data_IF_096767593928
#
_entry.id   IF_096767593928
#
_cell.length_a   1.000
_cell.length_b   1.000
_cell.length_c   1.000
_cell.angle_alpha   90.00
_cell.angle_beta   90.00
_cell.angle_gamma   90.00
#
_symmetry.space_group_name_H-M   'P 1'
#
loop_
_entity.id
_entity.type
_entity.pdbx_description
1 polymer ?
#
# COMPACT_ATOMS: atom_id res chain seq x y z
N UNK A 1 -10.84 -2.75 -22.20
CA UNK A 1 -11.52 -1.40 -21.30
C UNK A 1 -10.71 -0.56 -20.10
N UNK A 2 -10.10 -2.19 -18.98
CA UNK A 2 -9.48 -1.68 -18.26
C UNK A 2 -8.13 -0.83 -18.94
N UNK A 3 -7.16 -1.50 -19.47
CA UNK A 3 -6.35 -0.40 -20.34
C UNK A 3 -6.23 0.92 -20.52
N UNK A 4 -7.37 1.36 -21.44
CA UNK A 4 -8.20 2.87 -21.77
C UNK A 4 -8.45 3.87 -20.67
N UNK A 5 -8.66 3.30 -19.48
CA UNK A 5 -9.25 3.78 -17.75
C UNK A 5 -7.99 3.66 -17.14
N UNK A 6 -6.94 3.11 -17.37
CA UNK A 6 -5.70 3.24 -16.76
C UNK A 6 -4.88 4.23 -17.10
N UNK A 7 -4.78 4.49 -17.92
CA UNK A 7 -3.86 5.09 -18.93
C UNK A 7 -4.64 6.63 -19.15
N UNK A 8 -6.01 6.48 -19.35
CA UNK A 8 -6.52 8.41 -18.91
C UNK A 8 -6.62 9.04 -17.13
N UNK A 9 -6.60 7.43 -16.52
CA UNK A 9 -6.39 8.31 -15.01
C UNK A 9 -4.80 8.37 -14.98
N UNK A 10 -3.81 7.38 -15.06
CA UNK A 10 -2.58 8.50 -15.45
C UNK A 10 -2.18 9.66 -16.08
N UNK A 11 -3.32 9.48 -17.29
CA UNK A 11 -2.51 10.90 -17.97
C UNK A 11 -3.29 12.16 -17.37
N UNK A 12 -4.35 11.93 -16.22
CA UNK A 12 -5.04 13.15 -15.52
C UNK A 12 -4.16 13.08 -14.20
N UNK A 13 -3.73 12.08 -13.77
CA UNK A 13 -2.89 12.27 -12.54
C UNK A 13 -1.43 12.81 -12.77
N UNK A 14 -0.30 13.12 -13.90
CA UNK A 14 0.32 13.38 -14.68
C UNK A 14 -0.02 15.05 -14.41
N UNK A 15 -1.13 15.30 -15.36
CA UNK A 15 -1.58 17.00 -15.35
C UNK A 15 -1.66 17.51 -13.90
N UNK A 16 -2.65 16.67 -13.09
CA UNK A 16 -2.55 17.22 -11.96
C UNK A 16 -1.58 17.64 -10.86
N UNK A 17 -0.57 16.72 -10.58
CA UNK A 17 0.61 16.87 -10.23
C UNK A 17 1.70 18.05 -10.70
N UNK A 18 1.46 18.42 -12.24
CA UNK A 18 2.07 19.52 -12.71
C UNK A 18 1.93 20.80 -12.61
N UNK A 19 0.18 20.65 -12.05
CA UNK A 19 -0.38 22.13 -11.82
C UNK A 19 0.12 22.25 -10.16
N UNK A 20 -0.03 21.15 -9.55
CA UNK A 20 0.13 21.25 -8.00
C UNK A 20 1.74 22.19 -7.85
N UNK A 21 2.93 21.48 -8.11
CA UNK A 21 3.85 21.25 -8.40
C UNK A 21 4.39 22.50 -9.19
N UNK A 22 4.00 22.96 -10.19
CA UNK A 22 4.11 24.41 -10.71
C UNK A 22 3.93 26.18 -9.89
N UNK A 23 2.93 25.65 -9.15
CA UNK A 23 3.14 27.17 -7.82
C UNK A 23 3.71 26.88 -6.87
N UNK A 24 3.82 25.88 -6.24
CA UNK A 24 5.05 25.91 -5.16
C UNK A 24 6.15 25.63 -5.24
N UNK A 25 6.90 25.51 -6.50
CA UNK A 25 8.34 25.79 -7.22
C UNK A 25 8.41 27.51 -7.47
N UNK A 26 7.20 27.96 -8.11
CA UNK A 26 7.50 29.14 -8.01
C UNK A 26 7.64 30.20 -6.68
N UNK A 27 7.01 29.40 -5.49
CA UNK A 27 7.32 30.25 -4.37
C UNK A 27 8.53 29.89 -3.11
N UNK A 28 9.14 28.92 -3.66
CA UNK A 28 9.97 28.43 -3.27
C UNK A 28 11.45 28.80 -3.79
N UNK A 29 12.04 29.54 -4.16
CA UNK A 29 13.35 29.98 -4.78
C UNK A 29 14.39 28.46 -5.40
N UNK A 30 13.36 27.41 -5.10
CA UNK A 30 14.56 26.14 -5.46
C UNK A 30 14.08 25.22 -7.14
N UNK A 31 15.20 24.73 -7.45
CA UNK A 31 14.91 24.04 -8.92
C UNK A 31 13.90 23.10 -8.80
N UNK A 32 12.93 23.54 -9.55
CA UNK A 32 11.68 22.89 -9.77
C UNK A 32 11.83 21.40 -10.62
N UNK A 33 13.30 21.11 -10.90
CA UNK A 33 13.56 19.69 -11.92
C UNK A 33 14.07 19.17 -10.74
N UNK A 34 14.26 19.24 -9.48
CA UNK A 34 15.26 18.40 -8.88
C UNK A 34 13.82 16.72 -8.06
N UNK A 35 12.61 17.87 -7.57
CA UNK A 35 11.34 17.08 -7.48
C UNK A 35 10.64 16.80 -8.65
N UNK A 36 11.18 17.04 -9.79
CA UNK A 36 10.49 16.08 -11.28
C UNK A 36 10.97 14.86 -11.17
N UNK A 37 12.42 15.37 -11.72
CA UNK A 37 13.10 14.02 -11.76
C UNK A 37 13.36 13.14 -10.88
N UNK A 38 13.40 13.32 -9.35
CA UNK A 38 12.90 12.10 -8.09
C UNK A 38 11.22 11.54 -8.82
N UNK A 39 10.68 12.33 -9.10
CA UNK A 39 8.89 11.92 -9.29
C UNK A 39 9.47 11.02 -10.33
N UNK A 40 9.68 11.00 -11.24
CA UNK A 40 9.80 10.92 -12.54
C UNK A 40 10.61 9.53 -12.60
N UNK A 41 11.59 9.06 -11.50
CA UNK A 41 12.43 8.27 -11.58
C UNK A 41 11.53 7.13 -10.69
N UNK A 42 11.02 7.50 -9.80
CA UNK A 42 9.64 6.50 -8.96
C UNK A 42 8.82 6.18 -9.82
N UNK A 43 8.25 7.00 -10.96
CA UNK A 43 7.41 6.27 -11.92
C UNK A 43 7.85 5.66 -12.83
N UNK A 44 9.01 5.49 -13.25
CA UNK A 44 10.00 4.95 -14.34
C UNK A 44 10.77 3.33 -13.29
N UNK A 45 10.89 3.38 -12.45
CA UNK A 45 10.83 1.79 -10.99
C UNK A 45 9.28 1.51 -11.56
N UNK A 46 8.18 2.23 -10.88
CA UNK A 46 6.92 1.61 -10.69
C UNK A 46 6.55 0.53 -12.25
N UNK A 47 6.63 1.63 -12.94
CA UNK A 47 6.06 1.09 -14.27
C UNK A 47 7.34 -0.61 -14.85
N UNK A 48 8.67 -0.31 -14.81
CA UNK A 48 9.20 -1.21 -14.41
C UNK A 48 9.08 -2.59 -13.61
N UNK A 49 8.68 -2.52 -12.16
CA UNK A 49 7.95 -3.02 -10.92
C UNK A 49 6.39 -4.05 -11.77
N UNK A 50 5.85 -3.20 -11.88
CA UNK A 50 4.41 -3.42 -12.39
C UNK A 50 4.95 -4.79 -13.60
N UNK A 51 5.68 -4.37 -14.94
CA UNK A 51 6.09 -5.13 -16.37
C UNK A 51 6.30 -6.60 -15.32
N UNK A 52 7.20 -6.70 -14.11
CA UNK A 52 7.79 -7.80 -14.07
C UNK A 52 7.05 -8.49 -12.91
N UNK A 53 6.00 -7.76 -12.05
CA UNK A 53 4.90 -8.58 -11.47
C UNK A 53 3.96 -8.97 -12.26
N UNK A 54 3.30 -8.45 -13.28
CA UNK A 54 2.53 -8.87 -14.54
C UNK A 54 2.93 -10.09 -15.07
N UNK A 55 4.07 -10.45 -15.01
CA UNK A 55 5.25 -11.78 -16.01
C UNK A 55 5.00 -12.72 -14.50
N UNK A 56 5.01 -12.14 -13.03
CA UNK A 56 5.39 -13.40 -12.24
C UNK A 56 4.03 -14.44 -11.84
N UNK A 57 4.24 -15.65 -11.82
CA UNK A 57 3.57 -16.59 -12.14
C UNK A 57 2.45 -16.42 -10.73
N UNK A 58 1.17 -16.55 -10.51
CA UNK A 58 0.85 -16.14 -9.27
C UNK A 58 1.01 -17.26 -8.31
N UNK A 59 1.50 -18.10 -8.41
CA UNK A 59 2.16 -19.43 -7.32
C UNK A 59 3.07 -18.75 -6.79
N UNK A 60 3.69 -18.19 -7.04
CA UNK A 60 4.61 -17.35 -6.40
C UNK A 60 4.15 -16.42 -5.69
N UNK A 61 3.64 -15.54 -5.87
CA UNK A 61 3.23 -13.89 -5.06
C UNK A 61 2.08 -14.80 -3.93
N UNK A 62 1.45 -15.90 -4.27
CA UNK A 62 0.95 -16.45 -2.99
C UNK A 62 2.23 -16.76 -1.74
N UNK A 63 3.25 -17.94 -2.07
CA UNK A 63 4.52 -17.50 -1.51
C UNK A 63 4.93 -16.53 -0.85
N UNK A 64 4.89 -15.34 -1.38
CA UNK A 64 5.55 -13.95 -0.64
C UNK A 64 4.37 -13.24 -0.04
N UNK A 65 3.17 -13.54 -0.04
CA UNK A 65 2.40 -12.94 0.39
C UNK A 65 2.35 -13.54 2.49
N UNK A 66 3.27 -14.27 2.79
CA UNK A 66 3.28 -14.63 4.48
C UNK A 66 4.29 -13.60 4.79
N UNK A 67 5.44 -14.04 4.02
CA UNK A 67 6.97 -12.54 4.03
C UNK A 67 6.49 -11.75 4.22
N UNK A 68 5.59 -11.15 3.50
CA UNK A 68 5.34 -9.48 2.99
C UNK A 68 4.34 -9.44 4.04
N UNK A 69 3.72 -9.62 4.53
CA UNK A 69 2.57 -9.19 5.87
C UNK A 69 3.70 -9.21 7.27
N UNK A 70 4.53 -9.78 7.16
CA UNK A 70 5.62 -10.32 8.11
C UNK A 70 6.09 -9.06 8.34
N UNK A 71 6.62 -9.08 7.17
CA UNK A 71 7.82 -7.82 6.56
C UNK A 71 6.99 -6.25 7.42
N UNK A 72 5.62 -6.32 6.80
CA UNK A 72 5.17 -4.92 6.90
C UNK A 72 4.67 -4.73 8.69
N UNK A 73 4.08 -5.70 8.95
CA UNK A 73 4.27 -5.81 10.87
C UNK A 73 5.55 -5.21 11.13
N UNK A 74 6.48 -5.76 10.93
CA UNK A 74 7.90 -5.56 11.38
C UNK A 74 8.43 -3.98 11.14
N UNK A 75 7.74 -4.03 10.21
CA UNK A 75 7.94 -2.02 9.84
C UNK A 75 7.33 -1.16 10.62
N UNK A 76 5.73 -1.78 10.33
CA UNK A 76 5.08 -0.50 11.21
C UNK A 76 5.44 -0.55 12.57
N UNK A 77 5.73 -2.00 13.68
CA UNK A 77 6.51 -1.32 14.68
C UNK A 77 8.01 -0.85 14.77
N UNK A 78 8.59 -1.33 13.58
CA UNK A 78 9.81 0.04 13.32
C UNK A 78 9.31 1.29 13.66
N UNK A 79 8.73 1.89 12.66
CA UNK A 79 7.80 2.72 13.03
C UNK A 79 7.40 3.79 14.16
N UNK A 80 7.50 2.88 14.77
CA UNK A 80 6.74 3.15 16.16
C UNK A 80 7.53 3.89 17.42
N UNK A 81 8.54 2.90 17.03
CA UNK A 81 9.93 3.18 17.62
C UNK A 81 11.19 4.20 17.21
N UNK A 82 11.10 4.36 16.01
CA UNK A 82 11.98 5.27 15.26
C UNK A 82 11.76 6.12 14.38
N UNK A 83 10.54 6.26 13.70
CA UNK A 83 9.60 7.17 13.18
C UNK A 83 9.55 8.64 13.27
N UNK A 84 9.94 9.33 12.99
CA UNK A 84 9.88 10.64 12.81
C UNK A 84 8.41 10.76 12.90
N UNK A 85 8.34 12.22 13.83
CA UNK A 85 6.93 12.79 13.89
C UNK A 85 7.21 13.80 13.50
N UNK A 86 5.88 13.86 12.11
CA UNK A 86 5.68 14.93 11.67
C UNK A 86 3.58 15.28 11.86
N UNK A 87 3.73 16.65 12.16
CA UNK A 87 2.49 16.70 12.49
C UNK A 87 1.94 16.22 13.44
N UNK A 88 2.50 15.76 14.23
CA UNK A 88 1.70 14.58 15.50
C UNK A 88 1.75 13.44 15.04
N UNK A 89 1.68 12.65 13.27
CA UNK A 89 1.52 11.39 13.57
C UNK A 89 2.88 10.70 12.96
N UNK A 90 3.13 9.66 13.66
CA UNK A 90 4.69 8.82 13.39
C UNK A 90 4.43 7.57 12.49
N UNK A 91 4.74 7.91 11.42
CA UNK A 91 4.80 7.08 10.38
C UNK A 91 5.78 7.03 8.94
N UNK A 92 6.46 8.07 9.09
CA UNK A 92 7.67 8.47 8.30
C UNK A 92 8.75 7.55 8.67
N UNK A 93 9.89 6.98 7.93
CA UNK A 93 11.26 6.55 8.52
C UNK A 93 12.26 7.09 7.30
N UNK A 94 13.11 7.88 7.70
CA UNK A 94 13.69 8.78 6.94
C UNK A 94 15.27 8.05 6.83
N UNK A 95 15.51 7.31 5.89
CA UNK A 95 16.83 6.87 5.70
C UNK A 95 17.84 7.31 4.39
N UNK A 96 18.74 7.60 5.14
CA UNK A 96 19.91 8.02 3.94
C UNK A 96 19.74 9.57 2.84
N UNK A 97 18.09 10.25 3.32
CA UNK A 97 17.80 11.28 2.57
C UNK A 97 16.80 10.88 1.61
N UNK A 98 16.18 9.43 1.86
CA UNK A 98 14.61 8.71 1.66
C UNK A 98 13.88 8.69 2.36
N UNK A 99 12.68 9.45 2.27
CA UNK A 99 11.72 8.73 3.12
C UNK A 99 10.76 7.93 3.02
N UNK A 100 10.10 6.91 3.38
CA UNK A 100 9.58 6.14 3.55
C UNK A 100 8.92 5.89 4.38
N UNK A 101 7.33 5.50 3.68
CA UNK A 101 5.94 5.60 4.68
C UNK A 101 5.33 3.97 4.84
N UNK A 102 6.06 3.32 5.65
CA UNK A 102 5.69 1.61 5.71
C UNK A 102 4.42 1.59 6.15
N UNK A 103 3.37 2.57 6.33
CA UNK A 103 1.57 1.82 5.96
C UNK A 103 1.33 1.90 4.54
N UNK A 104 1.69 2.34 3.56
CA UNK A 104 1.44 2.01 2.23
C UNK A 104 2.04 0.80 1.85
N UNK A 105 3.39 0.70 2.53
CA UNK A 105 3.61 -1.17 1.89
C UNK A 105 2.72 -1.96 2.54
N UNK A 106 2.19 -1.22 3.77
CA UNK A 106 1.16 -2.53 4.62
C UNK A 106 -0.04 -2.53 3.90
N UNK A 107 -0.93 -1.71 3.64
CA UNK A 107 -1.64 -1.68 2.60
C UNK A 107 -1.87 -3.01 1.39
N UNK A 108 -0.67 -2.84 0.57
CA UNK A 108 -0.20 -4.08 -0.13
C UNK A 108 -0.03 -5.39 -0.04
N UNK A 109 0.74 -5.45 0.60
CA UNK A 109 1.22 -6.75 2.11
C UNK A 109 -0.19 -7.39 2.01
N UNK A 110 -0.85 -6.85 2.56
CA UNK A 110 -2.58 -6.61 3.23
C UNK A 110 -3.19 -7.69 2.22
N UNK A 111 -3.79 -6.64 0.96
CA UNK A 111 -4.30 -7.05 -0.47
C UNK A 111 -3.64 -8.13 -0.62
N UNK A 112 -2.34 -8.52 -0.63
CA UNK A 112 -1.37 -9.63 -1.20
C UNK A 112 -2.27 -10.64 -0.44
N UNK A 113 -1.99 -10.76 0.46
CA UNK A 113 -2.35 -11.47 2.30
C UNK A 113 -3.84 -12.23 1.95
N UNK A 114 -4.35 -11.13 2.14
CA UNK A 114 -6.07 -11.48 2.18
C UNK A 114 -6.25 -12.36 0.12
N UNK A 115 -6.08 -11.89 -0.44
CA UNK A 115 -6.49 -12.40 -1.85
C UNK A 115 -5.73 -13.78 -1.87
N UNK A 116 -5.01 -14.16 -1.11
CA UNK A 116 -4.24 -15.13 -1.19
C UNK A 116 -4.65 -16.25 -0.28
N UNK A 117 -4.81 -15.90 0.84
CA UNK A 117 -5.65 -16.97 2.49
C UNK A 117 -7.09 -17.12 1.56
N UNK A 118 -7.83 -15.96 0.97
CA UNK A 118 -8.95 -16.29 0.15
C UNK A 118 -9.19 -17.40 -1.06
N UNK A 119 -8.38 -16.96 -1.67
CA UNK A 119 -8.09 -18.11 -3.08
C UNK A 119 -7.37 -19.91 -2.68
N UNK A 120 -6.88 -19.81 -1.53
CA UNK A 120 -6.42 -21.27 -0.99
C UNK A 120 -8.12 -21.50 0.18
N UNK A 121 -8.33 -20.86 0.93
CA UNK A 121 -9.32 -21.38 1.97
C UNK A 121 -10.54 -21.72 0.84
N UNK A 122 -10.87 -20.66 0.10
CA UNK A 122 -12.30 -20.94 -0.94
C UNK A 122 -12.23 -22.21 -1.95
N UNK A 123 -11.31 -22.85 -1.97
CA UNK A 123 -11.32 -24.32 -2.60
C UNK A 123 -11.27 -25.45 -1.66
N UNK A 124 -11.13 -24.83 0.09
CA UNK A 124 -11.76 -26.14 0.84
C UNK A 124 -12.51 -26.05 1.70
N UNK A 125 -13.48 -24.94 1.88
CA UNK A 125 -14.30 -24.43 2.48
C UNK A 125 -15.58 -24.47 2.16
N UNK A 126 -16.79 -25.27 2.43
CA UNK A 126 -17.82 -25.31 2.64
C UNK A 126 -18.77 -24.28 3.78
N UNK A 127 -17.52 -23.60 4.27
CA UNK A 127 -18.07 -23.00 5.30
C UNK A 127 -17.25 -21.86 5.43
N UNK A 128 -17.81 -20.60 5.10
CA UNK A 128 -16.90 -18.75 5.14
C UNK A 128 -16.47 -18.73 6.20
N UNK A 129 -17.12 -19.12 7.15
CA UNK A 129 -16.56 -18.55 8.52
C UNK A 129 -15.34 -18.94 9.64
N UNK A 130 -14.91 -20.36 8.62
CA UNK A 130 -13.40 -20.60 8.95
C UNK A 130 -12.49 -19.98 8.17
N UNK A 131 -12.53 -19.66 7.06
CA UNK A 131 -12.05 -18.10 6.06
C UNK A 131 -11.36 -17.21 6.85
N UNK A 132 -12.91 -16.63 7.42
CA UNK A 132 -12.71 -15.21 8.41
C UNK A 132 -12.33 -15.09 9.38
N UNK A 133 -11.86 -16.68 10.28
CA UNK A 133 -11.42 -16.82 11.42
C UNK A 133 -9.95 -16.00 11.64
N UNK A 134 -9.19 -16.25 10.78
CA UNK A 134 -7.60 -16.04 10.12
C UNK A 134 -7.56 -14.35 9.78
N UNK A 135 -8.30 -14.49 9.01
CA UNK A 135 -7.76 -12.68 8.74
C UNK A 135 -8.62 -11.44 9.39
N UNK A 136 -10.02 -11.61 10.49
CA UNK A 136 -9.55 -10.88 10.94
C UNK A 136 -8.92 -10.26 12.04
N UNK A 137 -8.27 -10.89 12.54
CA UNK A 137 -7.32 -10.89 13.66
C UNK A 137 -5.89 -10.36 13.26
N UNK A 138 -5.77 -10.52 12.20
CA UNK A 138 -4.03 -10.39 11.36
C UNK A 138 -4.83 -9.20 10.92
N UNK A 139 -5.65 -8.69 10.56
CA UNK A 139 -5.75 -7.55 9.74
C UNK A 139 -6.28 -6.39 11.05
N UNK A 140 -7.14 -6.77 11.11
CA UNK A 140 -7.14 -5.90 12.67
C UNK A 140 -6.01 -6.06 13.58
N UNK A 141 -4.81 -6.44 14.15
CA UNK A 141 -3.30 -6.51 14.06
C UNK A 141 -2.81 -5.06 13.66
N UNK A 142 -2.83 -5.21 12.24
CA UNK A 142 -2.27 -4.06 11.42
C UNK A 142 -2.79 -2.79 11.26
N UNK A 143 -3.94 -3.21 11.30
CA UNK A 143 -4.88 -2.10 12.33
C UNK A 143 -4.59 -1.15 13.31
N UNK A 144 -4.94 -2.24 14.16
CA UNK A 144 -4.51 -1.36 15.28
C UNK A 144 -2.65 -0.45 15.61
N UNK A 145 -2.44 -1.35 14.99
CA UNK A 145 -0.38 -0.85 14.74
C UNK A 145 -0.37 0.46 14.00
N UNK A 146 -1.30 0.77 13.18
CA UNK A 146 -1.72 2.01 12.21
C UNK A 146 -1.84 3.15 13.30
N UNK A 147 -3.14 2.49 13.58
CA UNK A 147 -4.06 3.49 14.64
C UNK A 147 -2.73 3.97 15.94
N UNK A 148 -1.79 3.42 16.42
CA UNK A 148 -0.91 3.50 17.71
C UNK A 148 -0.02 4.62 16.64
N UNK A 149 0.28 4.23 15.49
CA UNK A 149 1.35 5.65 14.94
C UNK A 149 0.60 6.58 14.50
N UNK A 150 -0.89 7.31 15.18
CA UNK A 150 -1.45 8.00 14.68
C UNK A 150 -1.84 8.25 13.31
N UNK A 151 -2.10 7.67 13.04
CA UNK A 151 -2.05 7.97 11.11
C UNK A 151 -3.86 7.40 10.80
N UNK A 152 -4.58 8.45 11.46
CA UNK A 152 -5.99 7.82 11.32
C UNK A 152 -6.43 8.20 10.13
N UNK A 153 -6.03 8.44 9.04
CA UNK A 153 -6.28 8.34 7.49
C UNK A 153 -5.90 7.15 6.89
N UNK A 154 -5.16 6.61 6.85
CA UNK A 154 -4.30 5.44 6.67
C UNK A 154 -5.15 4.26 6.77
N UNK A 155 -5.62 4.64 8.39
CA UNK A 155 -6.68 3.25 9.27
C UNK A 155 -7.56 3.15 8.00
N UNK A 156 -8.53 4.39 7.92
CA UNK A 156 -9.25 4.57 7.15
C UNK A 156 -9.54 4.08 6.05
N UNK A 157 -8.74 4.18 5.16
CA UNK A 157 -8.56 3.68 3.68
C UNK A 157 -7.71 1.86 3.86
N UNK A 158 -7.57 1.08 5.00
CA UNK A 158 -7.48 0.21 5.31
C UNK A 158 -8.52 -0.52 5.47
N UNK A 159 -9.41 -0.09 6.44
CA UNK A 159 -10.64 -0.45 7.01
C UNK A 159 -11.38 -0.53 5.53
N UNK A 160 -11.66 0.55 4.58
CA UNK A 160 -12.45 0.81 3.29
C UNK A 160 -11.75 -0.64 2.00
N UNK A 161 -10.33 -0.84 2.28
CA UNK A 161 -9.58 -2.17 1.09
C UNK A 161 -10.28 -3.37 1.96
N UNK A 162 -10.52 -3.20 3.23
CA UNK A 162 -10.69 -4.75 3.92
C UNK A 162 -12.36 -5.10 3.81
N UNK A 163 -13.05 -4.46 3.54
CA UNK A 163 -14.88 -4.55 3.44
C UNK A 163 -14.97 -5.50 2.20
N UNK A 164 -14.70 -5.25 0.94
CA UNK A 164 -14.77 -5.95 0.17
C UNK A 164 -14.66 -7.01 -0.18
N UNK A 165 -12.92 -7.39 0.36
CA UNK A 165 -12.65 -8.37 0.09
C UNK A 165 -13.63 -9.66 1.61
N UNK A 166 -13.79 -8.94 2.46
CA UNK A 166 -14.20 -9.68 3.52
C UNK A 166 -16.08 -9.70 2.98
N UNK A 167 -16.71 -8.79 2.24
CA UNK A 167 -17.81 -9.23 1.74
C UNK A 167 -18.15 -10.74 0.77
N UNK A 168 -16.86 -10.21 0.10
CA UNK A 168 -16.47 -11.51 -1.01
C UNK A 168 -16.50 -12.75 -0.51
N UNK A 169 -15.91 -12.43 0.68
CA UNK A 169 -15.53 -14.01 1.27
C UNK A 169 -16.33 -14.43 2.38
N UNK A 170 -17.99 -13.69 2.26
CA UNK A 170 -19.22 -14.08 2.69
C UNK A 170 -19.77 -14.52 2.12
N UNK A 171 -20.15 -14.10 0.52
CA UNK A 171 -21.28 -13.78 -0.43
C UNK A 171 -20.78 -15.28 -1.03
N UNK A 172 -19.47 -15.78 -1.71
CA UNK A 172 -19.02 -17.33 -1.96
C UNK A 172 -19.86 -18.33 -1.23
#
# INVERSE_FOLDING_TARGET
>A
MILGASLALTAIGIIMVLSASSVEAIAAGESPYSIATKQGMFAAIGIVAMLVLSRVNVLWLKRFAWPSIILAGALLVLVLVIGKRVLGNQNWIEIGGFTFQPSEFAKFALVLWMATVLSVKAKLLDKWTHALIPVVPVSGAIITLIVLGHDLGTSLVVMLIMLPDCFSAAST
#
